data_IF_708057421449
#
_entry.id   IF_708057421449
#
_cell.length_a   1.000
_cell.length_b   1.000
_cell.length_c   1.000
_cell.angle_alpha   90.00
_cell.angle_beta   90.00
_cell.angle_gamma   90.00
#
_symmetry.space_group_name_H-M   'P 1'
#
loop_
_entity.id
_entity.type
_entity.pdbx_description
1 polymer ?
#
# COMPACT_ATOMS: atom_id res chain seq x y z
N UNK A 1 -25.06 0.96 -3.36
CA UNK A 1 -25.14 0.61 -1.87
C UNK A 1 -24.63 1.97 -1.16
N UNK A 2 -24.76 1.56 -0.03
CA UNK A 2 -24.50 2.76 0.83
C UNK A 2 -23.20 2.10 1.44
N UNK A 3 -22.39 3.52 2.07
CA UNK A 3 -21.12 2.89 2.72
C UNK A 3 -21.49 2.30 4.03
N UNK A 4 -22.88 2.23 4.60
CA UNK A 4 -22.92 1.16 5.66
C UNK A 4 -23.26 -0.03 5.37
N UNK A 5 -24.13 -0.17 4.10
CA UNK A 5 -24.13 -1.50 3.66
C UNK A 5 -22.78 -2.66 3.19
N UNK A 6 -22.07 -1.31 2.44
CA UNK A 6 -20.62 -2.13 1.89
C UNK A 6 -19.77 -2.46 3.38
N UNK A 7 -20.00 -1.53 4.33
CA UNK A 7 -18.76 -1.63 5.90
C UNK A 7 -19.63 -3.36 6.37
N UNK A 8 -21.04 -3.39 6.18
CA UNK A 8 -21.36 -4.51 7.42
C UNK A 8 -21.52 -5.36 7.00
N UNK A 9 -20.95 -5.67 5.33
CA UNK A 9 -20.17 -6.83 4.58
C UNK A 9 -18.78 -7.19 4.76
N UNK A 10 -18.21 -5.95 5.07
CA UNK A 10 -16.74 -6.52 5.33
C UNK A 10 -16.76 -6.90 6.09
N UNK A 11 -17.40 -6.53 7.26
CA UNK A 11 -17.34 -7.22 8.88
C UNK A 11 -17.62 -8.66 9.02
N UNK A 12 -18.11 -8.76 8.10
CA UNK A 12 -17.94 -10.55 8.03
C UNK A 12 -17.10 -11.14 7.75
N UNK A 13 -16.08 -10.63 7.17
CA UNK A 13 -14.85 -11.56 6.33
C UNK A 13 -13.43 -10.68 6.71
N UNK A 14 -13.68 -9.25 6.73
CA UNK A 14 -12.54 -8.49 6.87
C UNK A 14 -11.78 -7.80 8.51
N UNK A 15 -10.72 -7.94 8.83
CA UNK A 15 -10.60 -7.20 10.14
C UNK A 15 -11.19 -5.78 10.09
N UNK A 16 -10.82 -5.47 11.77
CA UNK A 16 -11.97 -4.22 12.00
C UNK A 16 -11.72 -2.64 11.42
N UNK A 17 -9.60 -3.36 11.33
CA UNK A 17 -8.87 -1.97 10.72
C UNK A 17 -8.90 -1.74 9.39
N UNK A 18 -9.84 -3.00 8.61
CA UNK A 18 -9.93 -2.73 7.32
C UNK A 18 -11.17 -2.07 7.18
N UNK A 19 -11.89 -2.30 7.57
CA UNK A 19 -13.46 -1.77 7.49
C UNK A 19 -13.18 -0.57 8.25
N UNK A 20 -12.94 0.11 9.55
CA UNK A 20 -12.35 1.31 9.58
C UNK A 20 -11.53 2.41 8.59
N UNK A 21 -10.54 1.50 7.93
CA UNK A 21 -10.14 2.50 6.83
C UNK A 21 -10.76 2.37 5.95
N UNK A 22 -11.49 1.92 5.35
CA UNK A 22 -12.82 1.94 4.52
C UNK A 22 -14.18 3.01 4.71
N UNK A 23 -14.17 2.68 5.46
CA UNK A 23 -15.20 3.73 6.28
C UNK A 23 -15.27 5.22 6.44
N UNK A 24 -13.34 5.11 6.87
CA UNK A 24 -13.18 6.63 6.74
C UNK A 24 -12.59 7.52 5.62
N UNK A 25 -12.32 6.51 4.37
CA UNK A 25 -11.65 7.22 3.70
C UNK A 25 -13.63 7.84 2.60
N UNK A 26 -14.11 6.34 2.42
CA UNK A 26 -16.09 6.58 1.87
C UNK A 26 -16.24 8.12 2.70
N UNK A 27 -16.42 8.04 4.18
CA UNK A 27 -16.68 9.64 4.63
C UNK A 27 -16.48 10.71 4.21
N UNK A 28 -14.61 10.78 4.47
CA UNK A 28 -13.93 11.76 3.83
C UNK A 28 -14.34 12.27 1.86
N UNK A 29 -14.45 11.32 1.34
CA UNK A 29 -14.60 11.46 0.12
C UNK A 29 -16.33 11.84 -0.37
N UNK A 30 -17.10 11.44 0.57
CA UNK A 30 -18.48 11.79 0.58
C UNK A 30 -18.95 11.15 -0.52
N UNK A 31 -19.05 9.90 -0.55
CA UNK A 31 -19.33 8.52 -1.51
C UNK A 31 -21.09 8.69 -1.11
N UNK A 32 -21.88 9.27 -1.98
CA UNK A 32 -23.09 8.63 -1.25
C UNK A 32 -23.64 7.10 -1.85
N UNK A 33 -23.57 7.39 -3.22
CA UNK A 33 -23.71 6.39 -4.15
C UNK A 33 -22.32 5.51 -4.77
N UNK A 34 -22.01 3.81 -3.51
CA UNK A 34 -21.10 3.16 -4.43
C UNK A 34 -21.31 2.18 -5.07
N UNK A 35 -20.65 2.25 -6.11
CA UNK A 35 -20.50 0.68 -6.62
C UNK A 35 -18.96 0.68 -7.57
N UNK A 36 -18.94 -0.54 -8.36
CA UNK A 36 -17.55 -1.41 -8.50
C UNK A 36 -16.81 -0.13 -9.39
N UNK A 37 -17.09 0.57 -9.75
CA UNK A 37 -16.47 1.46 -10.59
C UNK A 37 -15.57 2.91 -10.00
N UNK A 38 -16.65 2.83 -8.70
CA UNK A 38 -16.46 4.06 -7.84
C UNK A 38 -15.18 3.33 -7.28
N UNK A 39 -15.37 2.33 -6.07
CA UNK A 39 -14.41 1.16 -5.64
C UNK A 39 -12.99 1.42 -6.34
N UNK A 40 -13.16 1.01 -7.63
CA UNK A 40 -11.63 0.76 -8.60
C UNK A 40 -11.29 2.26 -8.77
N UNK A 41 -12.01 2.85 -8.72
CA UNK A 41 -11.39 4.09 -8.91
C UNK A 41 -10.61 5.19 -7.64
N UNK A 42 -10.95 4.70 -6.57
CA UNK A 42 -10.79 5.28 -5.25
C UNK A 42 -9.36 4.60 -4.69
N UNK A 43 -9.62 3.24 -4.87
CA UNK A 43 -8.89 1.81 -3.97
C UNK A 43 -7.82 1.52 -5.23
N UNK A 44 -7.78 1.46 -6.12
CA UNK A 44 -6.54 1.05 -7.29
C UNK A 44 -5.50 1.99 -7.42
N UNK A 45 -5.34 3.16 -6.49
CA UNK A 45 -4.18 3.97 -6.42
C UNK A 45 -3.78 3.60 -4.91
N UNK A 46 -2.68 3.05 -4.55
CA UNK A 46 -2.17 3.27 -3.42
C UNK A 46 -1.82 4.26 -2.62
N UNK A 47 -1.15 5.47 -3.72
CA UNK A 47 -0.80 6.90 -3.28
C UNK A 47 -2.56 7.74 -2.44
N UNK A 48 -3.30 7.71 -3.44
CA UNK A 48 -4.46 7.87 -3.07
C UNK A 48 -5.49 7.43 -1.83
N UNK A 49 -4.86 5.89 -1.54
CA UNK A 49 -5.24 5.45 -0.28
C UNK A 49 -4.39 6.06 0.89
N UNK A 50 -3.16 6.06 0.74
CA UNK A 50 -2.25 6.75 1.98
C UNK A 50 -2.37 8.05 2.30
N UNK A 51 -2.93 8.96 1.13
CA UNK A 51 -3.36 10.10 1.44
C UNK A 51 -4.39 10.75 2.08
N UNK A 52 -5.58 9.87 1.89
CA UNK A 52 -6.72 9.62 2.44
C UNK A 52 -6.75 9.20 3.80
N UNK A 53 -5.66 8.44 4.25
CA UNK A 53 -6.03 7.78 5.68
C UNK A 53 -4.63 8.28 6.62
N UNK A 54 -4.17 9.52 6.05
CA UNK A 54 -2.68 10.14 6.52
C UNK A 54 -3.29 10.81 8.02
N UNK A 55 -4.36 11.24 8.17
CA UNK A 55 -5.13 11.86 9.61
C UNK A 55 -5.79 10.52 10.35
N UNK A 56 -5.49 9.38 10.05
CA UNK A 56 -5.65 7.97 10.80
C UNK A 56 -4.22 7.03 10.75
N UNK A 57 -3.48 7.60 10.24
CA UNK A 57 -2.61 6.68 10.14
C UNK A 57 -1.70 5.97 11.73
N UNK A 58 -1.68 6.95 12.60
CA UNK A 58 -1.73 6.92 14.27
C UNK A 58 -2.25 6.15 14.54
N UNK A 59 -3.36 5.98 14.00
CA UNK A 59 -4.72 4.98 14.93
C UNK A 59 -4.47 3.44 14.19
N UNK A 60 -3.81 3.64 13.29
CA UNK A 60 -3.52 2.15 12.42
C UNK A 60 -2.51 1.73 12.91
N UNK A 61 -1.50 2.11 12.70
CA UNK A 61 0.03 1.51 13.66
C UNK A 61 -0.19 1.41 14.94
N UNK A 62 -1.13 1.88 15.88
CA UNK A 62 -0.70 1.68 16.80
C UNK A 62 -1.77 0.89 17.90
N UNK A 63 -2.73 0.41 17.09
CA UNK A 63 -3.78 -0.39 17.54
C UNK A 63 -3.64 -1.87 17.30
N UNK A 64 -3.07 -2.03 16.33
CA UNK A 64 -3.39 -3.36 15.37
C UNK A 64 -1.90 -4.18 14.62
N UNK A 65 -1.05 -3.38 14.37
CA UNK A 65 0.17 -3.69 14.61
C UNK A 65 0.48 -3.86 12.77
N UNK A 66 -0.64 -3.41 12.04
CA UNK A 66 -0.86 -3.27 10.73
C UNK A 66 -0.11 -2.42 9.89
N UNK A 67 0.56 -2.76 8.79
CA UNK A 67 1.17 -1.52 8.18
C UNK A 67 0.01 -1.16 7.13
N UNK A 68 -0.06 -0.02 6.56
CA UNK A 68 -1.22 0.94 5.57
C UNK A 68 -0.66 -0.08 4.56
N UNK A 69 0.15 -0.74 4.07
CA UNK A 69 0.39 -1.37 2.85
C UNK A 69 -0.43 -3.17 3.17
N UNK A 70 -0.25 -3.76 4.57
CA UNK A 70 -1.61 -5.30 4.75
C UNK A 70 -2.74 -4.44 4.48
N UNK A 71 -3.25 -3.63 5.43
CA UNK A 71 -4.75 -3.12 5.23
C UNK A 71 -5.02 -2.91 3.63
N UNK A 72 -4.58 -2.15 3.01
CA UNK A 72 -4.26 -2.00 1.41
C UNK A 72 -4.37 -2.95 0.91
N UNK A 73 -3.56 -4.08 0.66
CA UNK A 73 -4.02 -5.23 0.29
C UNK A 73 -5.13 -6.10 0.52
N UNK A 74 -5.69 -6.27 1.91
CA UNK A 74 -6.61 -6.27 2.16
C UNK A 74 -8.16 -6.13 1.43
N UNK A 75 -8.08 -4.47 1.96
CA UNK A 75 -9.12 -3.71 1.00
C UNK A 75 -9.04 -4.07 -0.54
N UNK A 76 -8.31 -4.42 -1.23
CA UNK A 76 -7.96 -4.38 -2.40
C UNK A 76 -8.65 -6.19 -2.66
N UNK A 77 -7.99 -7.11 -2.14
CA UNK A 77 -8.34 -8.39 -2.30
C UNK A 77 -10.00 -8.68 -2.17
N UNK A 78 -10.29 -7.99 -1.05
CA UNK A 78 -12.10 -8.26 -0.87
C UNK A 78 -12.50 -7.15 -1.84
N UNK A 79 -12.28 -6.09 -2.34
CA UNK A 79 -13.01 -5.76 -3.26
C UNK A 79 -12.65 -6.10 -4.70
N UNK A 80 -12.13 -7.46 -5.14
CA UNK A 80 -11.79 -7.85 -6.20
C UNK A 80 -10.44 -7.19 -7.07
N UNK A 81 -9.92 -5.73 -6.71
CA UNK A 81 -9.00 -4.96 -7.09
C UNK A 81 -7.68 -5.87 -7.60
N UNK A 82 -6.64 -5.16 -8.54
CA UNK A 82 -5.20 -5.38 -8.43
C UNK A 82 -4.41 -4.35 -7.67
N UNK A 83 -3.64 -5.58 -6.18
CA UNK A 83 -3.12 -4.71 -5.40
C UNK A 83 -1.88 -4.32 -5.66
N UNK A 84 -1.08 -5.50 -6.46
CA UNK A 84 0.51 -5.54 -6.65
C UNK A 84 0.33 -4.56 -8.09
N UNK A 85 0.39 -3.15 -8.00
CA UNK A 85 -0.26 -2.42 -9.27
C UNK A 85 0.83 -1.24 -9.29
N UNK A 86 0.87 -0.52 -10.15
CA UNK A 86 1.90 0.60 -10.78
C UNK A 86 1.84 1.05 -9.29
N UNK A 87 0.92 1.53 -8.70
CA UNK A 87 1.26 2.79 -8.11
C UNK A 87 1.61 2.33 -6.66
N UNK A 88 1.60 0.92 -6.29
CA UNK A 88 2.16 0.40 -5.07
C UNK A 88 3.34 0.68 -5.62
N UNK A 89 4.10 -0.01 -6.77
CA UNK A 89 5.18 -0.37 -7.20
C UNK A 89 6.07 1.14 -7.20
N UNK A 90 5.47 2.29 -7.73
CA UNK A 90 6.07 3.26 -7.27
C UNK A 90 6.13 4.17 -6.08
N UNK A 91 5.27 3.86 -4.97
CA UNK A 91 5.36 4.15 -4.02
C UNK A 91 6.57 3.35 -3.19
N UNK A 92 6.62 2.11 -3.22
CA UNK A 92 7.85 1.37 -2.56
C UNK A 92 9.21 1.97 -2.99
N UNK A 93 9.30 2.28 -4.21
CA UNK A 93 10.34 2.53 -5.54
C UNK A 93 10.89 4.21 -4.64
N UNK A 94 9.78 5.31 -4.80
CA UNK A 94 10.32 6.00 -3.94
C UNK A 94 10.55 6.02 -2.44
N UNK A 95 10.26 5.46 -1.67
CA UNK A 95 10.88 4.59 -0.11
C UNK A 95 12.18 5.18 -0.58
N UNK A 96 12.81 3.61 -1.15
CA UNK A 96 14.11 3.45 -0.69
C UNK A 96 14.65 4.39 -2.02
N UNK A 97 14.24 5.36 -3.16
CA UNK A 97 15.51 6.37 -3.19
C UNK A 97 14.43 7.77 -2.86
N UNK A 98 14.65 7.62 -1.31
CA UNK A 98 14.34 8.70 -0.68
C UNK A 98 15.81 8.59 0.71
N UNK A 99 16.30 7.45 0.44
CA UNK A 99 17.23 7.08 1.62
C UNK A 99 18.73 7.96 1.08
N UNK A 100 19.03 8.87 1.86
CA UNK A 100 20.39 9.49 1.88
C UNK A 100 21.50 8.91 2.26
N UNK A 101 22.22 7.90 1.15
CA UNK A 101 23.53 7.30 1.19
C UNK A 101 24.66 8.13 2.13
N UNK A 102 24.42 9.59 2.05
CA UNK A 102 25.22 10.06 3.15
C UNK A 102 25.37 9.93 5.09
N UNK A 103 23.44 9.91 5.01
CA UNK A 103 23.10 9.58 6.21
C UNK A 103 23.63 8.61 6.64
N UNK A 104 22.96 7.25 5.99
CA UNK A 104 23.40 5.90 6.07
C UNK A 104 24.98 5.33 6.72
N UNK A 105 25.99 6.44 5.82
CA UNK A 105 26.91 6.15 6.10
C UNK A 105 27.90 6.68 7.45
N UNK A 106 27.12 7.35 8.36
CA UNK A 106 27.01 8.39 9.13
C UNK A 106 26.53 7.31 10.47
N UNK A 107 25.37 6.67 10.60
CA UNK A 107 25.00 5.50 11.02
C UNK A 107 25.75 4.40 12.34
N UNK A 108 25.81 4.56 13.31
CA UNK A 108 26.07 3.46 14.16
C UNK A 108 25.84 1.92 13.48
N UNK A 109 27.02 1.14 13.89
CA UNK A 109 26.87 -0.14 13.14
C UNK A 109 25.75 -0.97 13.15
N UNK A 110 25.02 -1.24 14.19
CA UNK A 110 23.96 -1.78 14.82
C UNK A 110 23.15 -1.65 13.67
N UNK A 111 22.59 0.26 14.07
CA UNK A 111 21.04 1.16 13.54
C UNK A 111 21.84 0.62 11.61
N UNK A 112 23.11 0.99 11.36
CA UNK A 112 22.99 1.24 9.81
C UNK A 112 22.79 -1.02 9.66
N UNK A 113 23.14 -1.87 10.44
CA UNK A 113 22.92 -3.25 9.38
C UNK A 113 21.39 -2.96 9.57
N UNK A 114 20.54 -2.71 10.48
CA UNK A 114 18.72 -2.67 10.57
C UNK A 114 18.26 -2.42 9.27
N UNK A 115 18.76 -0.61 9.13
CA UNK A 115 18.47 0.08 7.82
C UNK A 115 18.99 -0.91 6.22
N UNK A 116 19.88 -1.65 6.70
CA UNK A 116 20.22 -2.45 5.14
C UNK A 116 19.51 -3.43 5.02
N UNK A 117 19.05 -4.21 6.68
CA UNK A 117 18.32 -5.41 6.06
C UNK A 117 17.16 -4.76 5.49
N UNK A 118 16.42 -4.07 6.25
CA UNK A 118 14.99 -3.35 5.89
C UNK A 118 14.86 -2.88 4.41
N UNK A 119 16.04 -2.58 3.47
CA UNK A 119 16.57 -1.68 2.64
C UNK A 119 16.39 -3.34 1.64
N UNK A 120 17.01 -4.24 2.41
CA UNK A 120 17.36 -5.53 1.26
C UNK A 120 15.77 -5.84 1.02
N UNK A 121 14.96 -6.21 2.16
CA UNK A 121 13.78 -6.77 1.80
C UNK A 121 12.75 -5.60 1.44
N UNK A 122 12.94 -4.44 1.35
CA UNK A 122 12.25 -3.52 0.65
C UNK A 122 12.66 -3.89 -0.90
N UNK A 123 13.69 -4.37 -1.38
CA UNK A 123 14.41 -4.31 -2.94
C UNK A 123 13.72 -5.53 -3.11
N UNK A 124 13.76 -6.92 -2.20
CA UNK A 124 13.39 -8.25 -2.71
C UNK A 124 11.69 -7.71 -2.87
N UNK A 125 10.56 -7.16 -2.40
CA UNK A 125 9.22 -6.98 -2.10
C UNK A 125 8.99 -6.22 -3.79
N UNK A 126 9.99 -5.29 -4.41
CA UNK A 126 9.93 -4.62 -5.14
C UNK A 126 10.29 -5.50 -6.61
N UNK A 127 11.43 -6.55 -6.52
CA UNK A 127 11.60 -7.65 -7.61
C UNK A 127 10.44 -8.52 -7.09
N UNK A 128 9.97 -8.57 -6.63
CA UNK A 128 8.73 -9.55 -6.52
C UNK A 128 7.47 -9.24 -6.57
N UNK A 129 7.25 -8.02 -7.04
CA UNK A 129 6.08 -7.10 -7.31
C UNK A 129 5.84 -8.01 -8.92
N UNK A 130 4.50 -8.27 -8.73
CA UNK A 130 3.68 -8.47 -10.00
C UNK A 130 4.18 -7.38 -11.61
N UNK A 131 3.96 -5.86 -10.67
CA UNK A 131 4.28 -4.80 -11.34
C UNK A 131 5.44 -5.22 -12.06
N UNK A 132 6.59 -5.31 -11.40
CA UNK A 132 8.11 -5.17 -12.21
C UNK A 132 8.36 -6.39 -12.68
N UNK A 133 7.59 -7.45 -12.47
CA UNK A 133 7.88 -8.84 -13.18
C UNK A 133 7.09 -8.87 -14.74
N UNK A 134 6.13 -8.00 -15.08
CA UNK A 134 5.55 -7.87 -16.17
C UNK A 134 5.80 -6.68 -17.06
N UNK A 135 6.31 -5.40 -15.96
CA UNK A 135 6.46 -4.37 -17.29
C UNK A 135 7.83 -4.08 -17.20
N UNK A 136 8.36 -4.31 -16.58
CA UNK A 136 9.98 -3.76 -16.09
C UNK A 136 11.18 -4.76 -16.43
N UNK A 137 10.85 -6.54 -15.94
CA UNK A 137 11.59 -7.04 -16.12
C UNK A 137 12.03 -7.63 -17.63
N UNK A 138 10.92 -7.57 -18.65
CA UNK A 138 11.46 -8.16 -19.87
C UNK A 138 11.96 -7.01 -20.70
N UNK A 139 12.16 -5.92 -20.04
CA UNK A 139 12.77 -4.74 -20.96
C UNK A 139 14.27 -4.67 -20.41
N UNK A 140 14.56 -5.16 -19.50
CA UNK A 140 16.04 -5.37 -18.83
C UNK A 140 16.81 -5.90 -19.55
N UNK A 141 16.43 -7.72 -19.63
CA UNK A 141 16.71 -8.78 -20.72
C UNK A 141 17.12 -8.22 -22.00
N UNK A 142 16.30 -7.08 -22.64
CA UNK A 142 16.24 -7.07 -24.29
C UNK A 142 17.70 -5.93 -24.61
N UNK A 143 18.47 -5.50 -23.05
CA UNK A 143 19.39 -4.77 -23.18
C UNK A 143 20.87 -5.27 -22.98
N UNK A 144 20.93 -6.51 -23.31
CA UNK A 144 22.49 -7.17 -23.83
C UNK A 144 22.39 -7.59 -24.27
N UNK A 145 22.35 -7.25 -25.73
CA UNK A 145 22.48 -7.92 -27.01
C UNK A 145 23.61 -7.26 -28.17
#
# INVERSE_FOLDING_TARGET
MTTDELIKDMEKTCEQIVCISVRHILNKLKIDNINQNKLNEIFSNFNNYTIYLNDMAGQIYRRHNSSAEDIYKQVCKYLDIEWDNKSLYESRLKKINTIDDNLLEKLEYDIKKSVLEKLAQQNEEIKNSKYYKNSIAPLKTNQTS
#
